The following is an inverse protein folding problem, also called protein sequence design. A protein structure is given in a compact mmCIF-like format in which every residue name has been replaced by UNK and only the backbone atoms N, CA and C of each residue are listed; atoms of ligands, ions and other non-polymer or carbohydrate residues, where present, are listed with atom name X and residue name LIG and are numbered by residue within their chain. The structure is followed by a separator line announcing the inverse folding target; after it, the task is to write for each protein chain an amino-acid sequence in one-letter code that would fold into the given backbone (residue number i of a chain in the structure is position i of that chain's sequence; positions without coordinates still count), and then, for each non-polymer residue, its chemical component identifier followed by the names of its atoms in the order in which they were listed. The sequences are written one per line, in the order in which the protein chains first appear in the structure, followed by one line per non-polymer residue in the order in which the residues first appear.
data_IF_713927310789
#
_entry.id   IF_713927310789
#
_cell.length_a   1.000
_cell.length_b   1.000
_cell.length_c   1.000
_cell.angle_alpha   90.00
_cell.angle_beta   90.00
_cell.angle_gamma   90.00
#
_symmetry.space_group_name_H-M   'P 1'
#
loop_
_entity.id
_entity.type
_entity.pdbx_description
1 polymer ?
#
# COMPACT_ATOMS: atom_id res chain seq x y z
N UNK A 1 7.49 -36.16 -17.02
CA UNK A 1 7.32 -35.19 -15.68
C UNK A 1 8.48 -35.08 -15.43
N UNK A 2 9.61 -34.10 -15.71
CA UNK A 2 10.87 -34.11 -15.58
C UNK A 2 11.36 -32.71 -16.27
N UNK A 3 11.16 -32.05 -16.72
CA UNK A 3 11.71 -30.34 -17.33
C UNK A 3 10.99 -29.29 -16.86
N UNK A 4 9.63 -29.35 -16.21
CA UNK A 4 9.49 -27.74 -15.40
C UNK A 4 10.18 -27.36 -14.00
N UNK A 5 11.39 -28.09 -13.50
CA UNK A 5 11.85 -27.67 -11.98
C UNK A 5 12.59 -26.80 -12.04
N UNK A 6 13.44 -27.23 -13.17
CA UNK A 6 14.39 -26.00 -12.95
C UNK A 6 15.07 -24.35 -13.90
N UNK A 7 13.73 -24.01 -13.33
CA UNK A 7 13.39 -22.29 -13.82
C UNK A 7 12.82 -21.68 -12.77
N UNK A 8 12.58 -22.38 -11.85
CA UNK A 8 11.56 -21.87 -10.63
C UNK A 8 12.04 -20.72 -9.36
N UNK A 9 13.80 -21.25 -9.39
CA UNK A 9 14.01 -20.51 -8.28
C UNK A 9 14.04 -18.81 -7.83
N UNK A 10 14.06 -18.09 -9.08
CA UNK A 10 14.27 -16.97 -9.24
C UNK A 10 12.68 -15.78 -9.51
N UNK A 11 12.17 -16.95 -9.23
CA UNK A 11 10.35 -16.26 -9.91
C UNK A 11 9.65 -15.90 -8.77
N UNK A 12 9.85 -15.76 -7.45
CA UNK A 12 9.14 -15.66 -6.69
C UNK A 12 10.53 -14.54 -5.68
N UNK A 13 11.34 -13.78 -6.36
CA UNK A 13 11.89 -13.52 -4.86
C UNK A 13 12.02 -11.99 -5.86
N UNK A 14 10.71 -10.85 -5.28
CA UNK A 14 11.13 -9.95 -5.78
C UNK A 14 11.06 -9.20 -4.64
N UNK A 15 11.72 -8.04 -5.08
CA UNK A 15 11.78 -6.46 -4.29
C UNK A 15 13.07 -7.12 -3.45
N UNK A 16 13.90 -8.37 -3.52
CA UNK A 16 15.01 -8.67 -2.73
C UNK A 16 16.68 -8.45 -3.18
N UNK A 17 17.67 -7.90 -2.57
CA UNK A 17 18.60 -7.18 -3.01
C UNK A 17 19.33 -7.72 -2.11
N UNK A 18 20.87 -7.42 -1.65
CA UNK A 18 21.87 -7.71 -1.04
C UNK A 18 21.84 -6.63 -0.35
N UNK A 19 21.91 -6.68 1.05
CA UNK A 19 21.46 -5.56 1.85
C UNK A 19 22.85 -4.81 2.10
N UNK A 20 23.97 -5.15 1.75
CA UNK A 20 25.14 -4.73 1.32
C UNK A 20 24.95 -3.63 0.21
N UNK A 21 24.50 -3.98 -1.23
CA UNK A 21 24.03 -3.31 -1.99
C UNK A 21 23.09 -2.45 -1.28
N UNK A 22 22.41 -2.66 -1.10
CA UNK A 22 21.15 -1.42 -0.66
C UNK A 22 21.79 -0.57 0.49
N UNK A 23 22.11 -0.69 0.80
CA UNK A 23 23.09 0.48 1.96
C UNK A 23 24.33 0.90 0.52
N UNK A 24 24.47 0.78 -0.24
CA UNK A 24 25.20 1.41 -0.76
C UNK A 24 24.13 2.39 -1.84
N UNK A 25 23.49 1.47 -2.55
CA UNK A 25 22.54 2.55 -3.20
C UNK A 25 21.72 3.57 -1.79
N UNK A 26 21.76 3.48 -1.01
CA UNK A 26 21.53 4.37 0.21
C UNK A 26 22.58 5.51 0.05
N UNK A 27 23.16 5.33 0.74
CA UNK A 27 24.46 6.00 0.57
C UNK A 27 24.48 7.17 -1.40
N UNK A 28 23.93 6.60 -1.98
CA UNK A 28 24.34 7.15 -3.39
C UNK A 28 22.91 8.09 -3.70
N UNK A 29 21.85 7.82 -3.32
CA UNK A 29 20.47 8.08 -3.59
C UNK A 29 19.88 9.02 -3.14
N UNK A 30 19.66 8.15 -1.46
CA UNK A 30 18.68 8.81 -0.53
C UNK A 30 19.80 9.97 0.34
N UNK A 31 18.60 11.34 0.43
CA UNK A 31 19.45 12.36 0.78
C UNK A 31 19.26 12.71 2.72
N UNK A 32 20.11 12.18 4.02
CA UNK A 32 20.08 12.44 4.81
C UNK A 32 20.02 14.26 5.12
N UNK A 33 19.50 15.12 4.05
CA UNK A 33 19.84 15.93 4.83
C UNK A 33 18.46 16.70 5.28
N UNK A 34 18.30 17.41 6.03
CA UNK A 34 16.93 18.03 6.45
C UNK A 34 16.53 19.40 5.17
N UNK A 35 16.05 18.94 4.60
CA UNK A 35 15.61 20.13 3.56
C UNK A 35 14.06 19.91 3.33
N UNK A 36 13.12 21.07 2.80
CA UNK A 36 11.78 20.95 2.00
C UNK A 36 11.60 19.98 1.11
N UNK A 37 10.61 18.97 1.95
CA UNK A 37 10.02 17.86 0.26
C UNK A 37 9.09 17.87 0.53
N UNK A 38 7.69 18.91 0.56
CA UNK A 38 6.58 19.34 0.14
C UNK A 38 6.54 19.40 -1.46
N UNK A 39 6.00 18.92 -1.92
CA UNK A 39 5.53 19.00 -3.65
C UNK A 39 4.21 18.52 -3.60
N UNK A 40 3.59 18.76 -4.88
CA UNK A 40 1.92 18.48 -4.99
C UNK A 40 2.35 16.93 -5.77
N UNK A 41 0.78 16.39 -5.53
CA UNK A 41 0.80 15.23 -5.30
C UNK A 41 1.11 14.65 -7.07
N UNK A 42 0.69 15.19 -8.14
CA UNK A 42 0.90 14.93 -9.46
C UNK A 42 2.55 14.90 -9.51
N UNK A 43 2.82 16.15 -8.85
CA UNK A 43 4.69 15.92 -9.00
C UNK A 43 5.13 14.86 -8.61
N UNK A 44 4.70 14.01 -7.21
CA UNK A 44 5.27 13.19 -6.29
C UNK A 44 5.17 11.81 -7.06
N UNK A 45 3.85 11.73 -7.71
CA UNK A 45 3.22 10.55 -8.33
C UNK A 45 4.53 10.39 -9.74
N UNK A 46 4.95 11.54 -10.68
CA UNK A 46 5.20 11.44 -11.69
C UNK A 46 6.68 11.74 -11.72
N UNK A 47 7.22 12.19 -10.23
CA UNK A 47 8.66 11.94 -9.97
C UNK A 47 9.32 10.53 -9.64
N UNK A 48 8.28 9.99 -8.65
CA UNK A 48 8.68 9.15 -7.81
C UNK A 48 7.79 7.63 -8.37
N UNK A 49 7.30 7.03 -9.05
CA UNK A 49 6.55 6.08 -9.83
C UNK A 49 6.88 6.21 -11.27
N UNK A 50 7.56 4.70 -11.61
CA UNK A 50 7.68 4.61 -12.89
C UNK A 50 7.27 3.01 -13.42
N UNK A 51 7.02 2.87 -14.48
CA UNK A 51 6.82 1.71 -14.91
C UNK A 51 7.64 0.75 -14.85
N UNK A 52 7.11 -0.76 -14.25
CA UNK A 52 7.54 -1.92 -14.18
C UNK A 52 8.43 -2.14 -12.33
N UNK A 53 7.72 -0.94 -11.52
CA UNK A 53 8.49 -0.25 -9.50
C UNK A 53 7.73 -1.57 -9.56
N UNK A 54 8.21 -2.27 -8.45
CA UNK A 54 7.96 -3.07 -7.29
C UNK A 54 6.99 -1.59 -5.98
N UNK A 55 5.71 -1.51 -5.81
CA UNK A 55 5.28 -1.07 -5.49
C UNK A 55 4.34 -1.37 -4.66
N UNK A 56 4.41 -0.67 -3.12
CA UNK A 56 3.81 -1.09 -2.02
C UNK A 56 3.16 -0.16 -1.17
N UNK A 57 1.65 0.08 -0.69
CA UNK A 57 0.97 0.71 -0.07
C UNK A 57 1.10 0.44 1.49
N UNK A 58 0.86 1.53 2.38
CA UNK A 58 0.80 1.80 4.07
C UNK A 58 -0.83 1.52 4.29
N UNK A 59 -1.19 1.63 5.68
CA UNK A 59 -2.10 1.21 6.00
C UNK A 59 -2.04 -0.58 5.96
N UNK A 60 -3.60 -0.71 6.00
CA UNK A 60 -4.30 -2.05 6.53
C UNK A 60 -5.52 -2.44 5.91
N UNK A 61 -6.07 -2.95 4.80
CA UNK A 61 -7.75 -2.89 4.60
C UNK A 61 -8.21 -1.43 3.84
N UNK A 62 -9.15 -1.44 4.64
CA UNK A 62 -9.68 -0.25 4.34
C UNK A 62 -9.50 1.00 5.27
N UNK A 63 -8.11 0.92 5.96
CA UNK A 63 -7.71 2.04 6.95
C UNK A 63 -6.43 2.83 6.54
N UNK A 64 -6.31 4.14 6.41
CA UNK A 64 -4.79 4.45 6.01
C UNK A 64 -4.54 4.16 4.79
N UNK A 65 -4.95 4.02 4.00
CA UNK A 65 -4.55 3.33 2.73
C UNK A 65 -4.64 4.84 1.69
N UNK A 66 -3.82 4.97 0.87
CA UNK A 66 -3.29 6.71 0.06
C UNK A 66 -3.88 6.44 -1.14
N UNK A 67 -5.17 6.57 -1.10
CA UNK A 67 -6.40 6.51 -2.16
C UNK A 67 -6.12 7.45 -3.32
N UNK A 68 -5.59 9.03 -2.40
CA UNK A 68 -5.42 10.17 -3.73
C UNK A 68 -3.94 9.68 -4.01
N UNK A 69 -2.85 8.85 -4.67
CA UNK A 69 -1.77 8.91 -4.79
C UNK A 69 -2.16 7.41 -5.53
N UNK A 70 -3.21 6.28 -5.39
CA UNK A 70 -3.73 5.57 -6.30
C UNK A 70 -4.80 5.97 -7.59
N UNK A 71 -5.49 7.07 -6.96
CA UNK A 71 -5.95 7.78 -8.50
C UNK A 71 -5.00 8.61 -9.01
N UNK A 72 -4.26 9.28 -8.61
CA UNK A 72 -3.29 10.01 -9.43
C UNK A 72 -2.49 8.65 -10.56
N UNK A 73 -1.79 7.84 -9.87
CA UNK A 73 -0.92 6.77 -10.63
C UNK A 73 -2.18 6.77 -11.73
N UNK A 74 -3.39 6.29 -11.99
CA UNK A 74 -4.46 5.32 -12.55
C UNK A 74 -4.47 6.84 -13.46
N UNK A 75 -4.55 8.14 -13.19
CA UNK A 75 -4.82 9.67 -14.05
C UNK A 75 -3.46 9.60 -15.02
N UNK A 76 -2.22 9.41 -14.19
CA UNK A 76 -1.09 9.03 -15.18
C UNK A 76 -1.00 7.69 -16.03
N UNK A 77 -1.47 7.15 -15.87
CA UNK A 77 -1.61 5.54 -16.94
C UNK A 77 -0.18 4.92 -16.35
N UNK A 78 0.58 5.53 -15.61
CA UNK A 78 1.82 4.57 -14.28
C UNK A 78 1.20 2.69 -14.59
N UNK A 79 1.44 2.13 -15.87
CA UNK A 79 1.67 0.61 -15.73
C UNK A 79 2.63 -0.32 -15.40
N UNK A 80 2.30 -1.57 -15.60
CA UNK A 80 3.37 -2.98 -16.04
C UNK A 80 3.33 -2.62 -14.21
N UNK A 81 2.72 -2.50 -13.69
CA UNK A 81 2.82 -2.25 -11.72
C UNK A 81 3.46 -3.86 -11.58
N UNK A 82 4.48 -3.96 -10.55
CA UNK A 82 4.40 -5.39 -9.28
C UNK A 82 3.70 -4.51 -8.38
N UNK A 83 2.78 -5.25 -7.92
CA UNK A 83 1.68 -4.86 -6.14
C UNK A 83 2.02 -5.99 -5.35
N UNK A 84 2.75 -5.08 -4.27
CA UNK A 84 3.15 -6.04 -3.11
C UNK A 84 1.33 -5.60 -1.79
N UNK A 85 0.55 -7.12 -2.33
CA UNK A 85 -1.10 -7.22 -2.17
C UNK A 85 -0.87 -7.32 -0.64
N UNK A 86 -0.60 -6.81 0.54
CA UNK A 86 -0.28 -7.14 2.03
C UNK A 86 -1.54 -6.30 2.65
N UNK A 87 -2.35 -7.28 2.94
CA UNK A 87 -3.79 -6.72 3.38
C UNK A 87 -4.10 -5.26 2.68
N UNK A 88 -3.70 -5.13 1.25
CA UNK A 88 -4.41 -4.29 0.45
C UNK A 88 -5.58 -4.62 -0.17
N UNK A 89 -6.43 -3.86 -0.86
CA UNK A 89 -7.69 -3.89 -1.07
C UNK A 89 -8.32 -3.25 -1.81
N UNK A 90 -8.84 -1.77 -1.73
CA UNK A 90 -9.49 -0.87 -2.99
C UNK A 90 -8.61 -0.43 -3.81
N UNK A 91 -7.20 -0.01 -2.93
CA UNK A 91 -6.04 0.39 -3.72
C UNK A 91 -5.30 -0.22 -4.68
N UNK A 92 -5.43 -1.65 -4.67
CA UNK A 92 -4.62 -2.42 -5.92
C UNK A 92 -5.54 -2.57 -6.50
N UNK A 93 -7.23 -3.32 -5.94
CA UNK A 93 -7.83 -3.54 -6.96
C UNK A 93 -8.17 -2.45 -7.71
N UNK A 94 -8.23 -1.49 -7.58
CA UNK A 94 -8.41 -0.06 -8.50
C UNK A 94 -7.22 0.13 -9.85
N UNK A 95 -6.26 -0.22 -9.11
CA UNK A 95 -5.15 -0.52 -10.38
C UNK A 95 -5.18 -1.70 -10.80
N UNK A 96 -5.70 -2.86 -10.20
CA UNK A 96 -6.21 -3.83 -11.07
C UNK A 96 -6.55 -3.40 -12.42
N UNK A 97 -8.11 -3.41 -11.58
CA UNK A 97 -9.50 -2.72 -12.40
C UNK A 97 -9.11 -1.34 -13.30
N UNK A 98 -8.12 -0.74 -13.17
CA UNK A 98 -7.50 0.32 -14.74
C UNK A 98 -6.82 -0.17 -15.38
N UNK A 99 -6.33 -1.94 -15.34
CA UNK A 99 -5.61 -2.39 -15.86
C UNK A 99 -4.04 -2.15 -16.10
N UNK A 100 -3.52 -1.18 -14.68
CA UNK A 100 -2.04 -1.48 -14.61
C UNK A 100 -1.22 -1.90 -13.77
N UNK A 101 -1.74 -2.81 -13.26
CA UNK A 101 -0.74 -3.91 -12.72
C UNK A 101 -0.87 -5.07 -13.36
N UNK A 102 0.34 -5.56 -13.56
CA UNK A 102 1.41 -7.10 -14.75
C UNK A 102 1.04 -8.10 -13.55
N UNK A 103 1.57 -7.78 -12.42
CA UNK A 103 2.19 -9.28 -11.71
C UNK A 103 2.10 -8.23 -9.54
N UNK A 104 1.08 -9.62 -8.83
CA UNK A 104 1.41 -9.18 -7.75
C UNK A 104 1.81 -10.10 -7.13
N UNK A 105 3.05 -9.69 -5.54
CA UNK A 105 2.77 -10.74 -4.64
C UNK A 105 1.67 -10.83 -3.63
N UNK A 106 1.02 -11.94 -3.36
CA UNK A 106 -0.30 -11.71 -2.48
C UNK A 106 -0.08 -12.44 -0.69
N UNK A 107 -0.57 -11.82 -0.06
CA UNK A 107 -0.92 -12.37 1.51
C UNK A 107 -2.15 -12.74 1.74
N UNK A 108 -2.93 -11.11 1.38
CA UNK A 108 -4.37 -10.98 0.90
C UNK A 108 -4.34 -9.56 0.50
N UNK A 109 -5.20 -9.92 -0.44
CA UNK A 109 -5.47 -9.07 -1.49
C UNK A 109 -6.33 -8.86 -2.35
N UNK A 110 -7.15 -10.08 -2.54
CA UNK A 110 -8.57 -10.86 -3.43
C UNK A 110 -9.70 -10.23 -2.39
N UNK A 111 -9.35 -10.04 -1.31
CA UNK A 111 -11.15 -9.59 -0.47
C UNK A 111 -11.12 -8.09 0.12
N UNK A 112 -12.11 -7.25 0.21
CA UNK A 112 -12.29 -6.86 0.83
C UNK A 112 -12.84 -6.34 1.62
N UNK A 113 -12.60 -7.12 2.11
CA UNK A 113 -13.29 -7.62 4.03
C UNK A 113 -14.73 -8.11 3.72
N UNK A 114 -15.24 -7.27 4.91
CA UNK A 114 -16.60 -7.59 5.48
C UNK A 114 -17.28 -7.17 3.39
N UNK A 115 -16.86 -7.02 2.41
CA UNK A 115 -17.66 -6.65 1.29
C UNK A 115 -17.29 -7.27 0.23
N UNK A 116 -16.66 -8.70 0.56
CA UNK A 116 -16.62 -9.79 -0.45
C UNK A 116 -15.34 -9.65 -1.12
N UNK A 117 -15.33 -10.43 -2.12
CA UNK A 117 -14.61 -10.47 -3.16
C UNK A 117 -14.54 -9.57 -4.45
N UNK A 118 -12.81 -9.17 -4.48
CA UNK A 118 -12.90 -8.24 -5.77
C UNK A 118 -13.00 -9.00 -6.98
N UNK A 119 -13.91 -8.63 -8.02
CA UNK A 119 -14.55 -9.12 -9.39
C UNK A 119 -13.44 -8.81 -10.20
N UNK A 120 -12.73 -7.54 -10.43
CA UNK A 120 -12.16 -7.06 -10.82
C UNK A 120 -10.39 -7.51 -10.83
N UNK A 121 -10.04 -8.00 -9.66
CA UNK A 121 -8.84 -8.57 -9.38
C UNK A 121 -9.03 -9.99 -9.94
N UNK A 122 -9.78 -11.00 -9.56
CA UNK A 122 -9.89 -11.84 -9.33
C UNK A 122 -9.95 -12.55 -11.19
N UNK A 123 -11.07 -11.34 -12.26
CA UNK A 123 -11.10 -11.89 -13.47
C UNK A 123 -9.41 -11.66 -14.19
N UNK A 124 -8.88 -10.41 -13.49
CA UNK A 124 -7.71 -9.99 -14.15
C UNK A 124 -6.39 -11.26 -13.97
N UNK A 125 -6.58 -12.27 -13.09
CA UNK A 125 -6.17 -13.65 -12.74
C UNK A 125 -5.95 -14.41 -13.63
N UNK A 126 -7.45 -14.45 -13.48
CA UNK A 126 -8.01 -15.80 -14.25
C UNK A 126 -8.22 -15.55 -15.89
N UNK A 127 -8.02 -14.51 -16.23
CA UNK A 127 -7.45 -14.44 -17.72
C UNK A 127 -5.95 -14.10 -18.18
N UNK A 128 -5.73 -14.21 -17.06
CA UNK A 128 -3.99 -14.15 -17.14
C UNK A 128 -3.54 -12.61 -17.55
N UNK A 129 -4.58 -11.23 -17.51
CA UNK A 129 -3.82 -10.19 -17.56
C UNK A 129 -2.97 -9.75 -16.09
N UNK A 130 -3.10 -10.62 -15.16
CA UNK A 130 -2.14 -10.21 -13.64
C UNK A 130 -1.94 -12.05 -13.54
N UNK A 131 -0.32 -11.47 -12.92
CA UNK A 131 0.72 -12.69 -12.87
C UNK A 131 0.39 -12.98 -11.09
N UNK A 132 -0.06 -14.07 -10.23
CA UNK A 132 0.46 -13.94 -9.30
C UNK A 132 1.54 -14.84 -8.86
N UNK A 133 2.58 -13.92 -8.26
CA UNK A 133 4.16 -14.26 -8.43
C UNK A 133 4.91 -14.94 -7.44
N UNK A 134 4.16 -14.51 -6.22
CA UNK A 134 4.39 -14.96 -4.71
C UNK A 134 3.38 -15.07 -4.14
N UNK A 135 3.07 -16.42 -3.71
CA UNK A 135 2.14 -16.09 -2.22
C UNK A 135 2.57 -16.43 -1.26
N UNK A 136 2.40 -15.79 0.19
CA UNK A 136 2.78 -15.89 1.60
C UNK A 136 2.40 -15.72 2.55
N UNK A 137 1.78 -15.88 3.70
CA UNK A 137 1.38 -15.17 5.26
C UNK A 137 1.22 -13.48 5.10
N UNK A 138 0.57 -13.22 5.88
CA UNK A 138 0.18 -11.89 6.04
C UNK A 138 1.30 -11.36 7.07
N UNK A 139 1.63 -12.32 7.86
CA UNK A 139 2.71 -12.05 8.92
C UNK A 139 4.00 -12.42 8.28
N UNK A 140 4.31 -13.01 7.30
CA UNK A 140 5.56 -13.72 6.58
C UNK A 140 6.32 -12.25 5.61
N UNK A 141 4.97 -11.92 4.64
CA UNK A 141 5.38 -10.14 4.26
C UNK A 141 5.27 -9.78 4.52
N UNK A 142 5.12 -9.05 6.08
CA UNK A 142 5.44 -7.99 7.09
C UNK A 142 7.32 -8.56 7.64
N UNK A 143 7.49 -9.70 7.61
CA UNK A 143 8.90 -9.98 8.39
C UNK A 143 10.04 -9.79 6.62
N UNK A 144 9.19 -10.06 5.73
CA UNK A 144 10.06 -9.32 4.49
C UNK A 144 10.66 -8.10 4.89
N UNK A 145 9.95 -6.84 4.90
CA UNK A 145 10.35 -5.82 5.61
C UNK A 145 11.05 -5.20 6.19
N UNK A 146 10.29 -6.28 7.32
CA UNK A 146 10.88 -6.01 9.03
C UNK A 146 12.51 -6.77 8.54
N UNK A 147 13.30 -7.90 7.86
CA UNK A 147 14.31 -8.02 7.46
C UNK A 147 14.99 -6.80 6.98
N UNK A 148 14.51 -6.48 6.10
CA UNK A 148 15.17 -5.73 4.95
C UNK A 148 15.11 -4.11 5.73
N UNK A 149 14.28 -3.45 6.92
CA UNK A 149 14.52 -2.61 7.36
C UNK A 149 15.90 -2.62 8.70
N UNK A 150 16.39 -3.81 9.04
CA UNK A 150 17.37 -4.09 9.77
C UNK A 150 18.19 -4.71 8.79
N UNK A 151 18.86 -4.45 7.79
CA UNK A 151 19.88 -5.02 6.90
C UNK A 151 20.28 -6.45 7.08
N UNK A 152 18.90 -7.42 7.07
CA UNK A 152 19.21 -8.62 7.22
C UNK A 152 18.80 -9.32 5.75
N UNK A 153 19.46 -10.29 5.12
CA UNK A 153 19.15 -11.07 3.92
C UNK A 153 17.88 -11.57 4.09
N UNK A 154 17.80 -12.08 5.37
CA UNK A 154 16.17 -12.90 5.88
C UNK A 154 15.78 -12.76 7.13
N UNK A 155 14.27 -13.26 7.22
CA UNK A 155 14.14 -13.12 8.39
C UNK A 155 13.13 -15.03 9.19
N UNK A 156 14.53 -15.82 9.65
CA UNK A 156 14.25 -17.03 9.77
C UNK A 156 12.39 -17.29 10.97
N UNK A 157 12.12 -18.12 10.58
CA UNK A 157 10.30 -18.57 11.46
C UNK A 157 10.05 -19.83 10.82
N UNK A 158 8.54 -20.28 11.27
CA UNK A 158 8.60 -21.93 11.34
C UNK A 158 6.72 -21.55 10.82
N UNK A 159 6.28 -20.21 10.30
CA UNK A 159 4.84 -20.16 9.83
C UNK A 159 4.48 -20.78 8.45
N UNK A 160 5.61 -21.09 7.58
CA UNK A 160 4.78 -21.51 6.68
C UNK A 160 5.07 -23.21 6.44
N UNK A 161 5.93 -23.50 7.27
CA UNK A 161 6.53 -24.74 7.84
C UNK A 161 5.09 -25.72 7.76
N UNK A 162 4.55 -26.47 6.40
CA UNK A 162 3.65 -27.68 6.48
C UNK A 162 2.57 -27.34 5.69
N UNK A 163 2.66 -26.09 4.93
CA UNK A 163 1.43 -25.71 4.32
C UNK A 163 2.00 -25.44 2.74
N UNK A 164 1.41 -25.60 1.49
CA UNK A 164 1.83 -25.18 0.30
C UNK A 164 2.12 -23.58 -0.23
N UNK A 165 1.77 -22.87 1.08
CA UNK A 165 2.42 -21.57 0.94
C UNK A 165 3.60 -21.27 0.72
N UNK A 166 4.47 -22.40 1.48
CA UNK A 166 6.07 -22.22 1.28
C UNK A 166 6.60 -22.48 -0.34
N UNK A 167 5.94 -23.23 -0.95
CA UNK A 167 5.96 -24.23 -2.60
C UNK A 167 5.48 -22.74 -3.48
N UNK A 168 4.82 -21.87 -2.91
CA UNK A 168 4.56 -20.13 -3.63
C UNK A 168 5.20 -19.04 -3.19
N UNK A 169 5.67 -19.34 -2.40
CA UNK A 169 6.75 -18.03 -1.64
C UNK A 169 8.12 -18.10 -2.13
N UNK A 170 8.84 -17.37 -1.76
CA UNK A 170 10.14 -17.25 -2.26
C UNK A 170 11.07 -17.58 -1.04
N UNK A 171 10.45 -18.14 0.14
CA UNK A 171 11.22 -18.59 1.18
C UNK A 171 11.64 -19.82 0.98
N UNK A 172 12.93 -20.04 2.06
CA UNK A 172 13.80 -21.64 1.93
C UNK A 172 13.52 -21.76 3.53
N UNK A 173 13.55 -23.36 3.03
CA UNK A 173 13.75 -24.47 4.52
C UNK A 173 14.70 -24.63 4.80
N UNK A 174 15.51 -24.49 5.78
CA UNK A 174 16.93 -25.01 6.57
C UNK A 174 16.70 -25.61 7.53
N UNK A 175 17.86 -26.16 8.37
CA UNK A 175 17.92 -26.94 9.52
C UNK A 175 18.30 -25.90 10.30
N UNK A 176 17.87 -25.82 11.40
CA UNK A 176 18.05 -24.56 12.62
C UNK A 176 19.24 -25.74 13.36
N UNK A 177 20.49 -24.82 13.23
CA UNK A 177 21.71 -25.06 13.37
C UNK A 177 21.83 -24.97 15.07
N UNK A 178 20.82 -24.25 15.88
CA UNK A 178 20.95 -25.06 17.28
C UNK A 178 20.15 -26.07 17.79
N UNK A 179 18.86 -26.66 16.99
CA UNK A 179 18.02 -27.11 17.34
C UNK A 179 17.92 -28.47 16.47
N UNK A 180 18.40 -28.75 14.90
CA UNK A 180 18.49 -29.61 14.60
C UNK A 180 17.35 -29.56 13.70
N UNK A 181 15.89 -28.62 14.07
CA UNK A 181 14.73 -28.89 13.47
C UNK A 181 14.95 -27.82 12.52
N UNK A 182 13.60 -27.98 11.61
CA UNK A 182 13.03 -27.16 10.43
C UNK A 182 12.85 -25.78 10.33
N UNK A 183 13.42 -24.72 10.03
CA UNK A 183 13.07 -23.50 9.88
C UNK A 183 12.46 -22.72 8.53
N UNK A 184 12.20 -21.81 8.49
CA UNK A 184 11.38 -21.09 7.22
C UNK A 184 12.58 -19.56 7.25
N UNK A 185 13.07 -19.46 5.84
CA UNK A 185 13.90 -18.61 6.03
C UNK A 185 13.43 -17.44 4.73
N UNK A 186 12.94 -15.87 5.15
CA UNK A 186 11.42 -15.67 4.42
C UNK A 186 12.53 -14.58 4.14
N UNK A 187 12.85 -14.41 2.27
CA UNK A 187 13.87 -13.41 2.34
C UNK A 187 13.71 -11.59 2.47
N UNK A 188 14.34 -10.82 2.60
CA UNK A 188 14.27 -9.79 2.78
C UNK A 188 13.79 -9.24 1.26
N UNK A 189 12.96 -7.87 1.22
CA UNK A 189 12.09 -7.21 0.70
C UNK A 189 12.30 -5.83 0.92
N UNK A 190 13.06 -4.98 -0.27
CA UNK A 190 13.19 -3.86 -0.39
C UNK A 190 11.94 -2.88 -1.24
N UNK A 191 11.13 -2.67 -1.66
CA UNK A 191 10.20 -2.26 -2.41
C UNK A 191 10.72 -0.58 -3.58
N UNK A 192 10.51 -0.56 -4.58
CA UNK A 192 11.12 0.62 -5.03
C UNK A 192 10.11 1.89 -4.97
N UNK A 193 8.77 1.37 -4.63
CA UNK A 193 8.44 2.45 -4.06
C UNK A 193 7.13 2.36 -3.07
N UNK A 194 7.10 3.01 -2.00
CA UNK A 194 6.44 2.96 -0.93
C UNK A 194 5.42 4.27 -0.76
N UNK A 195 3.58 3.83 -0.46
CA UNK A 195 3.41 5.43 -0.30
C UNK A 195 2.40 5.27 0.55
N UNK A 196 2.51 6.04 1.39
CA UNK A 196 1.68 6.45 2.93
C UNK A 196 0.99 6.90 3.03
N UNK A 197 -0.37 7.00 4.25
CA UNK A 197 -0.97 8.09 4.19
C UNK A 197 -1.09 8.72 5.71
N UNK A 198 -0.98 9.19 6.13
CA UNK A 198 -0.75 9.63 7.83
C UNK A 198 -1.25 11.04 8.24
N UNK A 199 -1.84 10.95 9.40
CA UNK A 199 -2.22 12.10 9.91
C UNK A 199 -1.88 13.28 10.05
N UNK A 200 -0.51 13.46 10.29
CA UNK A 200 0.32 14.97 10.06
C UNK A 200 1.82 14.36 9.89
N UNK A 201 1.86 15.69 8.96
CA UNK A 201 3.64 15.49 8.50
C UNK A 201 4.32 16.98 8.53
N UNK A 202 5.87 17.11 9.01
CA UNK A 202 6.29 18.33 8.81
C UNK A 202 6.83 18.84 7.46
N UNK A 203 7.46 19.84 6.79
CA UNK A 203 7.86 19.62 5.61
C UNK A 203 9.33 18.55 5.22
N UNK A 204 9.98 18.29 6.08
CA UNK A 204 10.97 17.89 6.11
C UNK A 204 10.59 16.15 5.93
N UNK A 205 9.51 15.56 6.54
CA UNK A 205 8.59 14.73 6.43
C UNK A 205 8.76 13.78 7.77
N UNK A 206 9.43 14.58 9.00
CA UNK A 206 8.13 13.52 10.06
C UNK A 206 6.89 13.39 10.29
N UNK A 207 6.53 12.24 10.24
CA UNK A 207 5.19 11.84 9.95
C UNK A 207 4.90 11.18 11.73
N UNK A 208 3.87 11.99 12.12
CA UNK A 208 2.89 11.02 13.23
C UNK A 208 1.57 10.59 12.93
N UNK A 209 1.15 9.73 13.18
CA UNK A 209 0.78 8.51 13.32
C UNK A 209 -0.91 8.34 14.36
N UNK A 210 -1.97 8.56 14.39
CA UNK A 210 -2.39 8.06 15.44
C UNK A 210 -3.33 7.18 15.41
N UNK A 211 -3.19 6.29 16.52
CA UNK A 211 -3.73 4.61 16.32
C UNK A 211 -2.88 3.62 15.73
N UNK A 212 -3.42 2.85 15.10
CA UNK A 212 -2.55 1.81 14.32
C UNK A 212 -1.98 2.12 13.42
N UNK A 213 -0.40 1.61 13.54
CA UNK A 213 0.71 2.49 12.91
C UNK A 213 1.01 0.96 11.60
N UNK A 214 0.14 -0.08 11.98
CA UNK A 214 0.47 -1.13 11.45
C UNK A 214 1.50 -1.68 10.55
N UNK A 215 2.37 -1.39 9.71
CA UNK A 215 4.07 -1.72 9.24
C UNK A 215 4.08 -0.74 8.40
N UNK A 216 3.96 1.01 8.48
CA UNK A 216 4.17 2.10 7.59
C UNK A 216 5.74 2.32 8.38
N UNK A 217 6.02 1.62 9.43
CA UNK A 217 7.59 1.71 10.03
C UNK A 217 8.44 0.93 9.40
N UNK A 218 8.35 -0.45 9.01
CA UNK A 218 8.65 -0.99 8.39
C UNK A 218 8.81 -0.63 6.90
N UNK A 219 7.59 -0.47 6.25
CA UNK A 219 7.98 -0.49 4.78
C UNK A 219 8.62 0.93 4.51
N UNK A 220 8.55 2.33 5.29
CA UNK A 220 8.94 3.22 4.88
C UNK A 220 10.57 3.46 5.05
N UNK A 221 11.25 2.03 6.18
CA UNK A 221 12.33 1.77 6.29
C UNK A 221 13.09 0.87 5.00
N UNK A 222 12.09 0.03 4.73
CA UNK A 222 12.68 -0.86 3.28
C UNK A 222 12.64 -0.33 2.13
N UNK A 223 11.77 0.76 1.95
CA UNK A 223 11.56 1.01 0.32
C UNK A 223 12.79 1.95 -0.18
N UNK A 224 12.93 1.98 -1.36
CA UNK A 224 14.34 2.45 -1.86
C UNK A 224 13.37 4.30 -2.02
N UNK A 225 12.07 4.49 -2.24
CA UNK A 225 11.27 5.49 -2.36
C UNK A 225 10.44 5.66 -1.38
N UNK A 226 9.81 6.68 -0.97
CA UNK A 226 8.71 6.95 0.02
C UNK A 226 8.48 8.66 -0.44
N UNK A 227 6.67 7.98 -0.54
CA UNK A 227 5.81 9.06 -0.71
C UNK A 227 4.71 9.13 0.35
N UNK A 228 5.03 10.30 0.99
CA UNK A 228 3.97 10.71 2.39
C UNK A 228 2.85 11.56 1.57
N UNK A 229 2.00 10.83 2.01
CA UNK A 229 0.53 11.74 1.62
C UNK A 229 -0.23 12.39 3.06
N UNK A 230 -0.71 13.09 3.26
CA UNK A 230 -1.25 13.42 4.74
C UNK A 230 -2.00 14.34 4.54
N UNK A 231 -2.89 14.32 5.79
CA UNK A 231 -4.30 14.99 6.12
C UNK A 231 -3.67 16.57 6.20
N UNK A 232 -2.35 16.70 6.53
CA UNK A 232 -1.89 17.97 7.00
C UNK A 232 -0.56 18.30 7.53
N UNK A 233 0.25 19.12 6.72
CA UNK A 233 1.25 19.99 6.73
C UNK A 233 1.17 20.37 8.38
N UNK A 234 1.85 20.33 9.15
CA UNK A 234 2.10 20.90 10.33
C UNK A 234 4.09 21.93 10.94
N UNK A 235 3.89 23.03 11.82
CA UNK A 235 5.44 23.47 12.11
C UNK A 235 5.98 22.16 12.29
N UNK A 236 7.38 22.26 12.31
CA UNK A 236 8.41 21.64 12.98
C UNK A 236 8.08 21.66 14.60
N UNK A 237 7.86 22.60 14.62
CA UNK A 237 7.77 23.22 16.49
C UNK A 237 6.80 22.20 17.09
N UNK A 238 6.12 22.01 16.11
CA UNK A 238 4.72 20.83 17.46
C UNK A 238 5.47 19.00 16.98
N UNK A 239 6.02 19.28 16.10
CA UNK A 239 6.77 17.52 15.68
C UNK A 239 7.42 17.70 17.15
N UNK A 240 8.33 18.71 17.16
CA UNK A 240 9.37 18.44 18.60
C UNK A 240 8.67 18.75 19.86
N UNK A 241 7.38 19.45 19.88
CA UNK A 241 6.78 19.37 21.40
C UNK A 241 6.26 18.01 21.71
N UNK A 242 6.32 16.99 20.71
CA UNK A 242 5.11 15.75 20.90
C UNK A 242 6.43 14.46 20.16
N UNK A 243 7.67 14.71 20.27
CA UNK A 243 8.47 13.47 19.85
C UNK A 243 7.87 11.65 19.32
N UNK A 244 7.37 11.66 20.86
CA UNK A 244 6.91 10.33 21.24
C UNK A 244 6.02 9.81 19.89
N UNK A 245 4.87 10.74 19.56
CA UNK A 245 4.51 10.70 18.51
C UNK A 245 5.07 10.50 16.86
N UNK A 246 6.16 11.21 16.85
CA UNK A 246 6.40 10.70 15.66
C UNK A 246 7.19 9.32 15.22
N UNK A 247 6.67 8.50 14.71
CA UNK A 247 6.58 7.23 13.79
C UNK A 247 7.51 7.10 12.80
N UNK A 248 7.28 8.02 11.73
CA UNK A 248 8.34 7.92 10.76
C UNK A 248 9.12 9.37 10.47
N UNK A 249 10.57 8.91 10.51
CA UNK A 249 11.37 9.81 10.63
C UNK A 249 11.62 10.29 9.74
N UNK A 250 11.93 11.95 9.06
CA UNK A 250 12.63 12.58 8.25
C UNK A 250 13.05 11.69 7.01
N UNK A 251 14.54 11.02 7.57
CA UNK A 251 15.76 11.03 6.39
C UNK A 251 15.46 9.40 5.72
N UNK A 252 13.80 8.92 6.06
CA UNK A 252 13.62 7.50 4.77
C UNK A 252 12.10 8.46 4.02
N UNK A 253 12.03 9.72 4.02
CA UNK A 253 10.92 9.86 3.34
C UNK A 253 11.77 10.84 2.48
N UNK A 254 10.78 10.64 0.85
CA UNK A 254 11.32 11.23 0.21
C UNK A 254 10.67 12.78 -0.43
N UNK A 255 9.37 12.73 -0.40
CA UNK A 255 8.26 13.43 -0.39
C UNK A 255 7.10 13.42 0.35
N UNK A 256 6.72 14.90 0.24
CA UNK A 256 5.79 14.83 1.10
C UNK A 256 4.50 15.71 0.49
N UNK A 257 3.32 15.52 0.60
CA UNK A 257 2.16 15.54 0.15
C UNK A 257 0.80 15.83 0.86
N UNK A 258 0.65 17.32 1.18
CA UNK A 258 -1.08 17.41 1.56
C UNK A 258 -1.84 17.05 1.00
N UNK A 259 -2.38 16.69 1.39
CA UNK A 259 -4.00 15.79 0.42
C UNK A 259 -5.24 15.46 1.58
N UNK A 260 -5.64 16.55 2.32
CA UNK A 260 -6.87 15.94 3.36
C UNK A 260 -7.78 15.08 2.65
N UNK A 261 -8.60 14.26 3.57
CA UNK A 261 -9.20 13.16 3.07
C UNK A 261 -8.66 12.03 2.13
N UNK A 262 -7.18 12.20 2.01
CA UNK A 262 -6.52 11.56 1.20
C UNK A 262 -6.74 9.66 1.03
N UNK A 263 -7.27 9.40 2.52
CA UNK A 263 -7.16 8.22 2.15
C UNK A 263 -8.89 7.97 1.65
N UNK A 264 -9.91 8.82 1.66
CA UNK A 264 -11.60 8.66 1.24
C UNK A 264 -11.59 7.66 -0.18
N UNK A 265 -12.22 6.87 -0.55
CA UNK A 265 -13.45 6.32 0.93
C UNK A 265 -12.88 5.27 2.05
N UNK A 266 -11.78 5.30 1.89
CA UNK A 266 -10.91 4.57 3.38
C UNK A 266 -11.36 5.67 4.50
N UNK A 267 -10.98 4.81 5.91
CA UNK A 267 -10.84 5.28 7.36
C UNK A 267 -9.82 5.99 7.36
N UNK A 268 -9.67 7.29 8.01
CA UNK A 268 -8.52 7.74 8.59
C UNK A 268 -8.72 8.02 10.24
N UNK A 269 -9.00 6.94 11.04
CA UNK A 269 -9.20 7.13 12.85
C UNK A 269 -8.86 8.50 13.47
N UNK A 270 -9.90 8.67 14.02
CA UNK A 270 -10.40 9.90 14.67
C UNK A 270 -10.39 10.85 13.67
N UNK A 271 -10.01 10.68 12.46
CA UNK A 271 -10.94 12.14 11.58
C UNK A 271 -11.82 11.75 11.05
N UNK A 272 -11.94 10.66 9.91
CA UNK A 272 -13.22 10.52 9.22
C UNK A 272 -12.98 8.83 9.07
N UNK A 273 -14.76 8.76 8.93
CA UNK A 273 -15.43 7.24 8.92
C UNK A 273 -15.13 6.77 7.20
N UNK A 274 -15.39 5.45 7.13
CA UNK A 274 -15.99 4.72 5.57
C UNK A 274 -16.70 5.53 5.22
N UNK A 275 -16.44 5.85 3.79
CA UNK A 275 -17.43 5.83 2.85
C UNK A 275 -18.03 4.87 2.57
N UNK A 276 -19.40 4.19 3.57
CA UNK A 276 -19.97 2.88 3.11
C UNK A 276 -20.70 3.12 1.64
N UNK A 277 -21.65 4.09 1.66
CA UNK A 277 -22.23 4.75 0.32
C UNK A 277 -21.24 4.65 -0.76
N UNK A 278 -20.03 5.24 -1.25
CA UNK A 278 -19.14 5.11 -2.48
C UNK A 278 -18.55 3.67 -2.21
N UNK A 279 -18.48 3.15 -1.42
CA UNK A 279 -17.93 1.70 -1.12
C UNK A 279 -18.66 1.04 -2.14
N UNK A 280 -20.12 1.20 -1.56
CA UNK A 280 -21.62 0.14 -2.42
C UNK A 280 -21.82 0.44 -3.84
N UNK A 281 -20.81 1.84 -3.90
CA UNK A 281 -21.15 2.60 -5.91
C UNK A 281 -20.17 1.43 -6.47
N UNK A 282 -18.76 1.55 -6.08
CA UNK A 282 -17.98 0.51 -6.18
C UNK A 282 -18.38 -0.72 -6.31
N UNK A 283 -18.85 -1.52 -5.54
CA UNK A 283 -18.88 -2.85 -5.20
C UNK A 283 -20.11 -3.22 -6.32
N UNK A 284 -21.53 -2.24 -6.51
CA UNK A 284 -21.99 -2.38 -7.72
C UNK A 284 -21.63 -1.92 -9.12
N UNK A 285 -20.77 -1.33 -9.28
CA UNK A 285 -19.95 -0.87 -10.63
C UNK A 285 -19.34 -1.90 -11.34
N UNK A 286 -18.19 -2.67 -10.10
CA UNK A 286 -17.12 -3.97 -10.59
C UNK A 286 -18.25 -5.12 -10.83
N UNK A 287 -19.49 -5.17 -10.57
CA UNK A 287 -20.49 -6.31 -11.36
C UNK A 287 -20.12 -6.06 -12.77
N UNK A 288 -19.75 -5.32 -13.76
CA UNK A 288 -19.31 -5.66 -15.17
C UNK A 288 -17.95 -4.68 -15.32
N UNK A 289 -17.53 -4.62 -16.44
CA UNK A 289 -16.47 -3.87 -17.59
C UNK A 289 -16.68 -2.92 -17.38
N UNK A 290 -18.19 -2.65 -18.13
CA UNK A 290 -19.10 -1.23 -18.19
C UNK A 290 -18.72 -0.83 -17.34
N UNK A 291 -19.16 -1.50 -16.26
CA UNK A 291 -18.97 -0.66 -14.89
C UNK A 291 -18.45 0.00 -14.09
N UNK A 292 -16.87 -0.84 -14.32
CA UNK A 292 -15.73 -0.94 -13.82
C UNK A 292 -15.06 0.63 -14.64
N UNK A 293 -15.29 0.82 -15.76
CA UNK A 293 -14.91 1.22 -17.18
C UNK A 293 -15.46 2.75 -16.40
N UNK A 294 -17.34 2.86 -16.64
CA UNK A 294 -17.93 3.68 -15.91
C UNK A 294 -17.39 5.05 -14.41
N UNK A 295 -16.92 4.14 -13.74
CA UNK A 295 -16.59 4.35 -12.69
C UNK A 295 -15.58 4.97 -12.44
N UNK A 296 -14.23 4.60 -13.03
CA UNK A 296 -13.13 5.18 -13.17
C UNK A 296 -13.13 6.13 -13.88
N UNK A 297 -13.84 6.29 -14.95
CA UNK A 297 -14.13 7.26 -15.51
C UNK A 297 -14.60 9.56 -15.03
N UNK A 298 -16.11 8.37 -14.48
CA UNK A 298 -16.63 9.47 -13.65
C UNK A 298 -15.86 9.92 -12.47
N UNK A 299 -14.98 9.39 -11.77
CA UNK A 299 -14.34 9.31 -10.73
C UNK A 299 -12.56 9.68 -10.32
N UNK A 300 -12.46 9.13 -11.50
CA UNK A 300 -11.03 8.97 -11.61
C UNK A 300 -10.75 10.12 -12.85
N UNK A 301 -10.35 9.56 -14.24
CA UNK A 301 -10.17 9.42 -15.42
C UNK A 301 -10.79 11.12 -15.64
N UNK A 302 -11.88 11.25 -15.52
CA UNK A 302 -12.83 12.67 -15.90
C UNK A 302 -12.68 13.35 -14.67
N UNK A 303 -11.78 13.20 -13.80
CA UNK A 303 -11.48 14.57 -12.78
C UNK A 303 -9.86 15.13 -13.01
N UNK A 304 -9.47 16.69 -12.90
CA UNK A 304 -8.21 17.27 -13.02
C UNK A 304 -7.38 16.38 -11.38
N UNK A 305 -8.34 16.51 -10.36
CA UNK A 305 -7.21 16.44 -9.08
C UNK A 305 -7.96 15.19 -8.23
N UNK A 306 -7.40 15.06 -6.98
CA UNK A 306 -8.46 14.65 -5.99
C UNK A 306 -9.29 15.62 -5.28
N UNK A 307 -9.47 17.00 -5.45
CA UNK A 307 -9.97 17.59 -5.02
C UNK A 307 -11.53 18.12 -5.90
N UNK A 308 -11.68 17.69 -7.25
CA UNK A 308 -12.82 17.56 -8.28
C UNK A 308 -13.12 16.19 -7.68
N UNK A 309 -12.38 15.24 -7.54
CA UNK A 309 -13.14 13.83 -6.91
C UNK A 309 -13.80 14.09 -5.93
N UNK A 310 -13.12 14.19 -4.75
CA UNK A 310 -14.21 15.03 -4.02
C UNK A 310 -15.44 16.02 -3.52
N UNK A 311 -15.85 17.03 -4.63
CA UNK A 311 -17.00 17.37 -5.23
C UNK A 311 -17.85 16.94 -5.85
N UNK A 312 -17.26 15.85 -7.10
CA UNK A 312 -18.05 14.89 -7.04
C UNK A 312 -18.79 13.62 -5.89
N UNK A 313 -18.34 13.10 -5.33
CA UNK A 313 -18.57 12.16 -4.10
C UNK A 313 -19.66 12.90 -3.07
N UNK A 314 -19.74 14.47 -3.43
CA UNK A 314 -20.56 15.18 -2.48
C UNK A 314 -20.24 16.13 -1.81
N UNK A 315 -18.62 16.51 -2.03
CA UNK A 315 -17.87 17.88 -1.66
C UNK A 315 -18.01 17.90 0.09
N UNK A 316 -17.79 19.02 0.59
CA UNK A 316 -18.10 19.56 2.23
C UNK A 316 -18.88 19.05 3.06
N UNK A 317 -20.24 18.83 2.35
CA UNK A 317 -21.15 18.16 3.16
C UNK A 317 -21.26 16.77 3.58
N UNK A 318 -20.76 16.00 2.30
CA UNK A 318 -20.56 14.93 2.43
C UNK A 318 -19.20 14.05 3.47
N UNK A 319 -18.27 14.85 3.69
CA UNK A 319 -16.93 14.29 4.08
C UNK A 319 -17.50 15.28 5.92
N UNK A 320 -17.72 16.28 5.98
CA UNK A 320 -18.63 16.36 7.12
C UNK A 320 -19.16 15.45 7.89
N UNK A 321 -20.14 15.09 7.26
CA UNK A 321 -20.83 13.57 7.42
C UNK A 321 -20.34 12.28 7.76
N UNK A 322 -18.91 12.60 7.01
CA UNK A 322 -18.13 10.78 7.74
C UNK A 322 -17.29 11.54 8.82
N UNK A 323 -16.04 12.80 9.18
CA UNK A 323 -15.88 12.94 10.69
C UNK A 323 -17.07 13.26 11.51
N UNK A 324 -18.35 13.40 11.43
CA UNK A 324 -19.50 13.20 12.43
C UNK A 324 -19.59 11.76 12.66
N UNK A 325 -19.88 10.62 11.69
CA UNK A 325 -19.26 9.47 12.18
C UNK A 325 -18.58 9.03 12.91
N UNK A 326 -17.18 9.62 12.40
CA UNK A 326 -16.19 8.93 13.58
C UNK A 326 -16.06 9.51 15.26
N UNK A 327 -16.52 10.70 15.08
CA UNK A 327 -16.62 10.87 16.19
C UNK A 327 -18.12 10.69 17.41
N UNK A 328 -19.24 10.12 16.38
CA UNK A 328 -20.17 9.34 17.01
C UNK A 328 -21.11 10.43 17.30
N UNK A 329 -21.46 11.16 16.56
CA UNK A 329 -22.60 12.54 16.75
C UNK A 329 -23.38 12.15 15.37
N UNK A 330 -22.63 11.79 14.91
CA UNK A 330 -24.05 10.45 13.29
C UNK A 330 -23.42 9.29 13.47
N UNK A 331 -25.24 8.62 12.90
CA UNK A 331 -24.94 6.98 12.83
C UNK A 331 -24.74 6.84 11.46
N UNK A 332 -23.49 5.81 11.04
CA UNK A 332 -23.57 5.10 9.93
C UNK A 332 -25.34 5.15 9.14
N UNK A 333 -25.37 5.56 7.95
CA UNK A 333 -26.32 4.99 7.09
C UNK A 333 -26.51 3.80 6.96
N UNK A 334 -27.86 3.36 6.99
CA UNK A 334 -28.36 1.91 7.27
C UNK A 334 -27.64 1.49 5.67
N UNK A 335 -26.69 0.74 5.46
CA UNK A 335 -26.01 0.46 4.14
C UNK A 335 -27.05 -0.63 3.95
N UNK A 336 -27.31 -0.89 2.47
CA UNK A 336 -28.36 -2.01 2.31
C UNK A 336 -27.34 -3.35 2.50
N UNK A 337 -27.75 -4.27 3.33
CA UNK A 337 -27.29 -5.87 3.91
C UNK A 337 -27.32 -6.51 2.37
N UNK A 338 -25.94 -6.73 1.94
CA UNK A 338 -25.78 -7.60 0.43
C UNK A 338 -26.64 -9.10 0.70
N UNK A 339 -27.22 -9.48 -0.34
CA UNK A 339 -28.09 -10.81 -0.32
C UNK A 339 -27.07 -12.19 -0.67
#
# INVERSE_FOLDING_TARGET
MSQIVENKKDMYLYGWADPDEMRAYRRQHKSVEKKDKRVALKQAIEQGVKPGDYIVFGGMGSVRTPMAAVYEIIRQGIGDLTVGAKGSQHDWNLLTAAGLVSRAEVAYGFGDEIRGLSRPARAAVESGQLSVISETTNAAFQWRFTAAMKGLSFYPTRTAIGTDTLHYSGSKKIEDPFTGKPIELIPACYPDVVILHVHRADKYGNCQIDGNITEDFELAHAAKHVIITTERIIPEEEITRRPDLTKIPYFVVDAVVEVPYGSHPNQVPYLYSFDEQHWQEWLDASLTDEGVKDYLHRYILGTEDHYEYLEKIGGLCRLRQLEHIEHGIEKYPKVAKRR
#
